data_IF_223594104851
#
_entry.id   IF_223594104851
#
_cell.length_a   1.000
_cell.length_b   1.000
_cell.length_c   1.000
_cell.angle_alpha   90.00
_cell.angle_beta   90.00
_cell.angle_gamma   90.00
#
_symmetry.space_group_name_H-M   'P 1'
#
loop_
_entity.id
_entity.type
_entity.pdbx_description
1 polymer ?
#
# COMPACT_ATOMS: atom_id res chain seq x y z
N UNK A 1 -12.86 16.43 -43.50
CA UNK A 1 -11.93 16.06 -42.16
C UNK A 1 -10.91 16.05 -41.98
N UNK A 2 -10.28 17.21 -40.84
CA UNK A 2 -9.09 17.86 -41.08
C UNK A 2 -8.43 16.46 -39.70
N UNK A 3 -7.22 16.15 -40.17
CA UNK A 3 -6.38 15.19 -39.15
C UNK A 3 -5.74 15.61 -38.15
N UNK A 4 -5.66 16.80 -38.61
CA UNK A 4 -4.92 17.36 -37.00
C UNK A 4 -5.86 17.63 -36.37
N UNK A 5 -7.02 17.96 -36.41
CA UNK A 5 -8.46 18.38 -35.51
C UNK A 5 -8.36 16.67 -34.48
N UNK A 6 -8.39 15.61 -35.27
CA UNK A 6 -8.39 14.04 -34.86
C UNK A 6 -7.11 13.91 -33.97
N UNK A 7 -5.94 14.11 -34.22
CA UNK A 7 -4.89 13.81 -33.54
C UNK A 7 -4.73 14.65 -32.69
N UNK A 8 -5.13 16.10 -32.41
CA UNK A 8 -5.51 16.63 -31.18
C UNK A 8 -6.14 16.28 -30.09
N UNK A 9 -7.52 15.76 -30.97
CA UNK A 9 -8.64 15.28 -29.73
C UNK A 9 -8.16 13.95 -29.58
N UNK A 10 -7.30 13.35 -30.17
CA UNK A 10 -6.68 12.10 -29.30
C UNK A 10 -5.49 12.00 -28.33
N UNK A 11 -5.01 12.98 -28.75
CA UNK A 11 -4.05 13.00 -27.74
C UNK A 11 -4.51 13.88 -26.33
N UNK A 12 -5.62 14.84 -26.30
CA UNK A 12 -6.03 15.10 -25.44
C UNK A 12 -6.95 13.83 -24.35
N UNK A 13 -7.36 12.97 -25.19
CA UNK A 13 -8.23 12.02 -24.67
C UNK A 13 -7.20 10.97 -23.73
N UNK A 14 -6.33 10.54 -24.40
CA UNK A 14 -5.13 9.99 -23.69
C UNK A 14 -4.76 10.81 -22.67
N UNK A 15 -4.09 12.19 -22.17
CA UNK A 15 -3.87 12.51 -21.45
C UNK A 15 -4.47 12.25 -20.14
N UNK A 16 -5.89 12.69 -20.77
CA UNK A 16 -6.89 12.58 -19.48
C UNK A 16 -7.22 11.11 -19.13
N UNK A 17 -7.12 9.92 -19.91
CA UNK A 17 -7.09 9.09 -19.04
C UNK A 17 -5.74 8.31 -18.28
N UNK A 18 -4.63 9.34 -18.82
CA UNK A 18 -3.16 8.82 -18.09
C UNK A 18 -3.51 9.44 -16.44
N UNK A 19 -4.04 10.92 -16.67
CA UNK A 19 -4.59 11.52 -15.35
C UNK A 19 -5.45 11.17 -14.38
N UNK A 20 -6.44 10.39 -14.94
CA UNK A 20 -7.48 9.49 -14.12
C UNK A 20 -6.50 8.56 -13.41
N UNK A 21 -5.60 7.90 -14.33
CA UNK A 21 -5.13 6.62 -13.91
C UNK A 21 -4.06 7.24 -12.46
N UNK A 22 -3.70 8.41 -12.44
CA UNK A 22 -2.50 8.99 -11.30
C UNK A 22 -3.48 9.35 -10.63
N UNK A 23 -5.01 9.32 -10.59
CA UNK A 23 -5.71 10.16 -9.42
C UNK A 23 -6.13 8.48 -9.03
N UNK A 24 -6.73 7.41 -9.47
CA UNK A 24 -6.98 6.61 -9.26
C UNK A 24 -5.42 5.38 -8.51
N UNK A 25 -4.51 5.45 -9.19
CA UNK A 25 -3.07 5.20 -7.94
C UNK A 25 -3.31 6.02 -6.28
N UNK A 26 -3.50 7.16 -6.68
CA UNK A 26 -3.07 8.11 -5.14
C UNK A 26 -4.11 7.65 -4.59
N UNK A 27 -5.98 7.17 -4.81
CA UNK A 27 -6.59 6.69 -3.86
C UNK A 27 -6.19 5.00 -3.71
N UNK A 28 -5.48 4.42 -4.21
CA UNK A 28 -5.40 2.88 -3.93
C UNK A 28 -4.13 3.18 -2.77
N UNK A 29 -2.95 3.98 -3.16
CA UNK A 29 -2.05 3.67 -1.91
C UNK A 29 -2.76 4.86 -1.12
N UNK A 30 -3.90 5.83 -0.79
CA UNK A 30 -4.32 6.25 0.24
C UNK A 30 -4.84 5.07 1.12
N UNK A 31 -5.70 4.10 0.47
CA UNK A 31 -6.67 3.56 0.74
C UNK A 31 -6.03 2.00 1.71
N UNK A 32 -5.28 2.17 1.02
CA UNK A 32 -3.87 0.78 1.19
C UNK A 32 -3.36 0.79 2.85
N UNK A 33 -2.72 2.44 3.36
CA UNK A 33 -2.15 2.69 3.80
C UNK A 33 -3.37 3.00 4.88
N UNK A 34 -4.56 3.17 4.79
CA UNK A 34 -5.83 2.86 5.88
C UNK A 34 -5.84 1.48 6.22
N UNK A 35 -5.81 1.29 5.48
CA UNK A 35 -6.21 -0.58 5.87
C UNK A 35 -4.80 -1.29 6.69
N UNK A 36 -3.49 -1.10 6.42
CA UNK A 36 -2.75 -1.72 6.66
C UNK A 36 -2.48 -0.80 8.26
N UNK A 37 -2.68 0.52 8.75
CA UNK A 37 -2.79 0.79 9.65
C UNK A 37 -3.85 0.66 11.14
N UNK A 38 -5.35 -0.17 10.09
CA UNK A 38 -5.89 -0.37 10.87
C UNK A 38 -5.89 -2.00 11.32
N UNK A 39 -4.65 -2.84 10.43
CA UNK A 39 -4.55 -4.44 10.71
C UNK A 39 -3.26 -4.47 11.60
N UNK A 40 -2.51 -3.17 11.55
CA UNK A 40 -1.42 -3.29 12.42
C UNK A 40 -1.90 -2.65 14.14
N UNK A 41 -2.91 -1.85 14.27
CA UNK A 41 -3.25 -1.46 15.44
C UNK A 41 -4.34 -2.65 15.56
N UNK A 42 -4.91 -3.44 15.04
CA UNK A 42 -5.75 -4.71 15.57
C UNK A 42 -4.57 -5.76 15.92
N UNK A 43 -3.68 -5.98 15.85
CA UNK A 43 -2.25 -6.60 15.76
C UNK A 43 -1.67 -6.61 16.88
N UNK A 44 -1.57 -5.16 17.42
CA UNK A 44 -0.56 -4.57 18.52
C UNK A 44 -1.83 -4.75 19.77
N UNK A 45 -3.14 -4.38 19.72
CA UNK A 45 -4.19 -4.33 20.43
C UNK A 45 -4.13 -5.82 21.12
N UNK A 46 -3.96 -7.13 19.95
CA UNK A 46 -3.79 -8.13 20.32
C UNK A 46 -2.68 -8.88 21.23
N UNK A 47 -1.64 -8.58 20.81
CA UNK A 47 -0.21 -8.41 21.46
C UNK A 47 -0.44 -7.91 23.32
N UNK A 48 -0.79 -6.87 23.35
CA UNK A 48 -0.59 -6.10 24.02
C UNK A 48 -1.34 -7.12 25.23
N UNK A 49 -2.73 -7.45 24.57
CA UNK A 49 -3.52 -8.49 25.67
C UNK A 49 -2.98 -9.86 25.74
N UNK A 50 -2.12 -10.30 24.64
CA UNK A 50 -1.33 -11.42 25.14
C UNK A 50 -0.34 -11.82 25.89
N UNK A 51 0.28 -10.33 25.90
CA UNK A 51 1.96 -10.04 26.85
C UNK A 51 1.08 -9.55 28.29
N UNK A 52 0.08 -9.23 28.24
CA UNK A 52 -0.53 -9.11 29.36
C UNK A 52 -0.99 -9.99 30.35
N UNK A 53 -1.60 -11.20 29.71
CA UNK A 53 -2.18 -11.93 30.16
C UNK A 53 -0.96 -13.66 30.50
N UNK A 54 0.29 -13.45 29.86
CA UNK A 54 1.53 -13.66 30.08
C UNK A 54 2.12 -13.41 31.14
N UNK A 55 2.28 -12.03 31.53
CA UNK A 55 2.31 -11.48 33.23
C UNK A 55 1.58 -12.01 34.07
N UNK A 56 0.49 -11.92 34.04
CA UNK A 56 -0.43 -12.26 34.95
C UNK A 56 -0.16 -13.78 35.05
N UNK A 57 0.00 -14.47 34.58
CA UNK A 57 0.64 -16.05 34.23
C UNK A 57 1.79 -15.91 35.28
N UNK A 58 2.59 -15.37 34.78
CA UNK A 58 4.18 -15.05 35.84
C UNK A 58 4.35 -14.81 36.96
N UNK A 59 3.08 -13.82 37.55
CA UNK A 59 2.81 -14.19 38.55
C UNK A 59 2.14 -14.54 39.93
N UNK A 60 1.39 -15.31 38.57
CA UNK A 60 0.65 -16.88 39.63
C UNK A 60 1.67 -17.89 39.65
N UNK A 61 1.78 -18.10 41.24
CA UNK A 61 2.80 -19.20 41.80
C UNK A 61 2.49 -20.34 41.45
N UNK A 62 2.04 -21.44 40.37
CA UNK A 62 2.03 -22.37 40.56
C UNK A 62 1.47 -22.84 38.79
N UNK A 63 2.31 -23.87 38.56
CA UNK A 63 1.91 -25.28 37.94
C UNK A 63 1.45 -24.86 35.93
N UNK A 64 1.81 -23.49 35.56
CA UNK A 64 0.91 -22.87 34.42
C UNK A 64 2.12 -23.40 33.06
N UNK A 65 3.03 -23.92 33.12
CA UNK A 65 4.01 -23.64 32.49
C UNK A 65 3.42 -23.72 30.68
N UNK A 66 2.93 -24.91 30.68
CA UNK A 66 2.28 -25.11 29.10
C UNK A 66 1.30 -24.52 28.78
N UNK A 67 0.55 -23.18 29.76
CA UNK A 67 -0.43 -22.01 28.79
C UNK A 67 0.94 -20.92 28.95
N UNK A 68 2.16 -20.82 29.75
CA UNK A 68 3.17 -19.80 29.37
C UNK A 68 3.32 -19.74 27.86
N UNK A 69 4.16 -20.87 27.90
CA UNK A 69 4.46 -21.43 26.63
C UNK A 69 4.14 -21.17 25.38
N UNK A 70 2.72 -21.91 25.46
CA UNK A 70 1.61 -21.46 24.15
C UNK A 70 1.39 -19.79 23.89
N UNK A 71 1.07 -18.92 25.19
CA UNK A 71 1.42 -17.71 25.35
C UNK A 71 2.36 -17.01 24.60
N UNK A 72 3.59 -17.50 24.70
CA UNK A 72 4.68 -16.91 24.00
C UNK A 72 5.11 -17.39 22.73
N UNK A 73 4.44 -18.37 22.37
CA UNK A 73 4.28 -19.17 21.10
C UNK A 73 3.48 -18.27 19.85
N UNK A 74 2.11 -17.70 20.68
CA UNK A 74 1.12 -16.78 19.97
C UNK A 74 1.54 -15.50 19.91
N UNK A 75 2.60 -15.24 20.93
CA UNK A 75 2.97 -13.58 20.52
C UNK A 75 4.41 -13.25 19.94
N UNK A 76 5.17 -14.47 19.80
CA UNK A 76 5.77 -14.48 18.48
C UNK A 76 4.96 -14.83 16.71
N UNK A 77 4.00 -15.22 17.13
CA UNK A 77 3.33 -15.59 15.63
C UNK A 77 2.85 -13.91 15.18
N UNK A 78 2.49 -13.38 16.23
CA UNK A 78 1.51 -11.96 15.94
C UNK A 78 2.79 -11.41 15.65
N UNK A 79 4.05 -11.26 16.14
CA UNK A 79 5.05 -10.26 15.76
C UNK A 79 5.63 -10.71 14.14
N UNK A 80 5.31 -12.25 13.70
CA UNK A 80 5.62 -12.88 12.48
C UNK A 80 4.90 -12.08 11.48
N UNK A 81 3.37 -12.13 11.78
CA UNK A 81 2.63 -11.31 11.34
C UNK A 81 2.64 -9.76 10.79
N UNK A 82 3.04 -8.90 11.99
CA UNK A 82 3.40 -7.69 11.67
C UNK A 82 4.81 -7.60 11.24
N UNK A 83 5.73 -8.43 10.84
CA UNK A 83 6.63 -8.34 10.11
C UNK A 83 6.35 -8.35 8.34
N UNK A 84 5.39 -9.87 8.44
CA UNK A 84 4.42 -10.29 7.26
C UNK A 84 4.07 -9.23 6.84
N UNK A 85 2.54 -8.56 7.20
CA UNK A 85 1.98 -7.09 7.19
C UNK A 85 3.00 -6.11 6.50
N UNK A 86 4.31 -5.75 7.20
CA UNK A 86 5.13 -4.39 6.95
C UNK A 86 5.43 -4.87 5.86
N UNK A 87 5.76 -6.18 5.66
CA UNK A 87 6.79 -6.27 4.32
C UNK A 87 6.18 -6.20 3.22
N UNK A 88 4.72 -6.50 3.08
CA UNK A 88 3.36 -6.52 2.42
C UNK A 88 3.04 -5.59 1.83
N UNK A 89 2.72 -4.61 2.48
CA UNK A 89 2.62 -2.82 2.17
C UNK A 89 3.72 -1.86 1.43
N UNK A 90 5.16 -2.37 1.79
CA UNK A 90 5.95 -1.45 1.49
C UNK A 90 6.20 -2.15 -0.03
N UNK A 91 5.80 -3.81 -0.30
CA UNK A 91 5.75 -4.42 -1.76
C UNK A 91 4.76 -3.38 -2.32
N UNK A 92 3.96 -3.56 -1.96
CA UNK A 92 2.40 -3.33 -2.63
C UNK A 92 2.43 -1.54 -2.91
N UNK A 93 3.30 -1.20 -2.81
CA UNK A 93 3.82 0.51 -2.26
C UNK A 93 4.99 0.73 -3.15
N UNK A 94 5.74 -0.36 -3.44
CA UNK A 94 6.42 0.03 -4.46
C UNK A 94 5.95 -0.39 -5.87
N UNK A 95 5.29 -0.99 -6.14
CA UNK A 95 4.53 -1.25 -7.33
C UNK A 95 3.94 -0.66 -7.85
N UNK A 96 2.82 0.33 -6.82
CA UNK A 96 2.33 1.15 -7.26
C UNK A 96 2.99 2.69 -7.18
N UNK A 97 4.34 2.76 -6.77
CA UNK A 97 4.79 3.90 -6.81
C UNK A 97 5.82 3.74 -8.41
N UNK A 98 5.73 2.61 -8.55
CA UNK A 98 6.46 2.14 -9.96
C UNK A 98 5.28 2.40 -11.10
N UNK A 99 4.21 2.02 -11.00
CA UNK A 99 3.15 2.19 -12.05
C UNK A 99 2.79 3.85 -12.37
N UNK A 100 3.05 4.34 -10.67
CA UNK A 100 2.72 5.99 -11.07
C UNK A 100 3.74 6.04 -12.18
N UNK A 101 5.09 6.29 -11.83
CA UNK A 101 6.20 6.65 -12.13
C UNK A 101 6.39 6.39 -13.71
N UNK A 102 5.45 5.10 -14.19
CA UNK A 102 5.59 4.72 -15.68
C UNK A 102 4.28 5.72 -16.36
N UNK A 103 3.06 5.77 -15.66
CA UNK A 103 2.44 6.56 -16.18
C UNK A 103 2.29 8.14 -16.59
N UNK A 104 3.80 8.84 -15.85
CA UNK A 104 4.20 10.34 -15.92
C UNK A 104 4.97 10.14 -16.39
N UNK A 105 5.43 9.35 -17.55
CA UNK A 105 6.50 8.78 -18.02
C UNK A 105 5.70 9.23 -19.68
N UNK A 106 4.57 8.52 -19.83
CA UNK A 106 3.70 8.78 -20.54
C UNK A 106 3.11 9.61 -20.79
N UNK A 107 2.52 10.27 -19.90
CA UNK A 107 1.76 11.86 -19.53
C UNK A 107 3.17 12.72 -20.52
N UNK A 108 4.27 12.56 -19.75
CA UNK A 108 5.06 13.27 -20.35
C UNK A 108 5.43 13.46 -22.01
N UNK A 109 5.51 12.29 -22.74
CA UNK A 109 5.69 11.85 -24.17
C UNK A 109 4.50 12.27 -24.67
N UNK A 110 3.54 12.42 -24.37
CA UNK A 110 2.43 12.94 -24.69
C UNK A 110 2.33 14.20 -24.80
N UNK A 111 2.71 15.19 -24.02
CA UNK A 111 2.84 16.27 -23.57
C UNK A 111 3.68 16.99 -24.96
N UNK A 112 5.22 16.24 -24.51
CA UNK A 112 6.37 16.31 -25.51
C UNK A 112 5.75 16.65 -26.81
N UNK A 113 4.76 15.51 -27.52
CA UNK A 113 4.42 15.39 -28.76
C UNK A 113 3.49 16.32 -29.04
N UNK A 114 2.84 16.94 -28.36
CA UNK A 114 2.15 18.34 -28.14
C UNK A 114 2.75 19.60 -28.34
N UNK A 115 3.87 19.61 -27.52
CA UNK A 115 4.72 20.62 -27.98
C UNK A 115 5.29 20.44 -29.43
N UNK A 116 5.61 19.47 -29.93
CA UNK A 116 6.16 19.32 -31.35
C UNK A 116 5.02 19.64 -31.89
N UNK A 117 4.59 19.26 -32.11
CA UNK A 117 3.10 19.32 -32.96
C UNK A 117 2.76 21.05 -33.48
N UNK A 118 2.60 21.73 -32.40
CA UNK A 118 2.97 23.22 -32.39
C UNK A 118 3.99 23.75 -32.73
N UNK A 119 4.85 23.25 -33.47
CA UNK A 119 6.20 23.88 -34.04
C UNK A 119 6.59 23.75 -35.38
N UNK A 120 5.38 22.39 -36.17
CA UNK A 120 5.61 22.33 -37.29
C UNK A 120 4.35 23.15 -38.49
#
# INVERSE_FOLDING_TARGET
MDVEAFLEQSQQQERQKLEEELQRIGQQLDRREELHEEAISELESKLDWYSDRLEQLHNQFSGKHGEREKLKDRIAEFYEELRRENRSRWRDRQELEQERREILRELNEVEMDDVLSEFL
#
